data_IF_826696774322
#
_entry.id   IF_826696774322
#
_cell.length_a   1.000
_cell.length_b   1.000
_cell.length_c   1.000
_cell.angle_alpha   90.00
_cell.angle_beta   90.00
_cell.angle_gamma   90.00
#
_symmetry.space_group_name_H-M   'P 1'
#
loop_
_entity.id
_entity.type
_entity.pdbx_description
1 polymer ?
#
# COMPACT_ATOMS: atom_id res chain seq x y z
N UNK A 1 1.74 3.14 -17.60
CA UNK A 1 2.58 3.55 -16.71
C UNK A 1 2.50 2.31 -15.67
N UNK A 2 4.28 2.13 -15.59
CA UNK A 2 4.89 1.32 -14.77
C UNK A 2 3.98 1.26 -13.37
N UNK A 3 3.61 -0.27 -13.28
CA UNK A 3 3.05 -0.72 -11.67
C UNK A 3 3.44 -1.53 -11.16
N UNK A 4 2.83 -2.07 -9.77
CA UNK A 4 3.39 -2.83 -8.87
C UNK A 4 3.25 -4.39 -9.45
N UNK A 5 2.29 -4.67 -10.32
CA UNK A 5 1.66 -5.82 -11.17
C UNK A 5 3.03 -6.26 -11.63
N UNK A 6 3.24 -5.41 -12.80
CA UNK A 6 4.35 -5.28 -14.19
C UNK A 6 5.38 -5.88 -13.51
N UNK A 7 5.98 -4.92 -12.01
CA UNK A 7 7.05 -5.87 -11.12
C UNK A 7 7.59 -7.20 -10.83
N UNK A 8 6.16 -7.20 -9.97
CA UNK A 8 5.51 -8.54 -9.64
C UNK A 8 5.48 -9.25 -10.52
N UNK A 9 5.19 -9.36 -11.52
CA UNK A 9 5.02 -10.59 -13.04
C UNK A 9 6.68 -10.87 -13.35
N UNK A 10 7.74 -9.36 -13.50
CA UNK A 10 8.92 -9.77 -14.10
C UNK A 10 9.94 -10.51 -13.10
N UNK A 11 9.80 -10.02 -11.82
CA UNK A 11 10.64 -10.87 -10.59
C UNK A 11 9.45 -12.09 -10.04
N UNK A 12 8.55 -12.45 -10.41
CA UNK A 12 8.05 -13.84 -10.17
C UNK A 12 7.45 -13.91 -8.81
N UNK A 13 7.41 -12.76 -8.43
CA UNK A 13 6.81 -12.84 -7.35
C UNK A 13 5.26 -12.44 -6.32
N UNK A 14 5.31 -11.96 -5.36
CA UNK A 14 3.74 -11.64 -5.55
C UNK A 14 3.76 -10.10 -5.47
N UNK A 15 2.05 -8.84 -5.46
CA UNK A 15 2.06 -7.84 -5.49
C UNK A 15 2.69 -7.01 -4.10
N UNK A 16 2.24 -8.32 -3.29
CA UNK A 16 2.35 -7.72 -1.39
C UNK A 16 4.09 -7.83 -1.38
N UNK A 17 4.59 -8.91 -1.75
CA UNK A 17 6.13 -8.94 -1.44
C UNK A 17 6.93 -7.59 -2.48
N UNK A 18 6.44 -7.13 -3.78
CA UNK A 18 7.36 -5.99 -4.50
C UNK A 18 6.64 -4.98 -3.36
N UNK A 19 5.33 -5.00 -3.09
CA UNK A 19 4.87 -3.46 -2.09
C UNK A 19 5.79 -3.47 -0.89
N UNK A 20 5.72 -4.54 -0.55
CA UNK A 20 6.62 -4.23 1.34
C UNK A 20 8.36 -4.44 0.99
N UNK A 21 8.58 -4.57 -0.31
CA UNK A 21 10.41 -4.83 -0.69
C UNK A 21 10.24 -3.22 -0.69
N UNK A 22 9.54 -2.46 -1.61
CA UNK A 22 9.88 -0.63 -1.96
C UNK A 22 9.37 0.12 -1.18
N UNK A 23 8.77 -0.55 0.07
CA UNK A 23 8.13 0.25 1.32
C UNK A 23 9.33 -0.31 2.49
N UNK A 24 10.53 -0.87 2.34
CA UNK A 24 11.69 -1.10 3.27
C UNK A 24 10.81 -1.92 4.59
N UNK A 25 9.91 -2.39 4.42
CA UNK A 25 8.93 -3.45 5.63
C UNK A 25 10.18 -4.64 6.10
N UNK A 26 10.67 -3.89 7.45
CA UNK A 26 11.32 -4.47 7.68
C UNK A 26 11.37 -6.30 9.04
N UNK A 27 10.04 -6.53 8.66
CA UNK A 27 9.23 -7.42 8.98
C UNK A 27 9.02 -8.59 7.85
N UNK A 28 9.20 -8.35 6.54
CA UNK A 28 9.40 -9.18 5.27
C UNK A 28 11.10 -9.70 5.53
N UNK A 29 11.13 -10.66 5.34
CA UNK A 29 12.06 -11.71 4.88
C UNK A 29 12.32 -12.20 3.33
N UNK A 30 12.85 -11.40 2.54
CA UNK A 30 13.00 -12.15 1.31
C UNK A 30 14.66 -12.18 1.42
N UNK A 31 15.58 -13.37 0.33
CA UNK A 31 16.49 -13.06 -0.09
C UNK A 31 16.85 -12.01 -0.58
N UNK A 32 18.43 -11.67 -0.62
CA UNK A 32 19.31 -10.89 -1.47
C UNK A 32 18.78 -10.48 -2.59
N UNK A 33 19.34 -11.54 -3.46
CA UNK A 33 18.59 -12.00 -4.75
C UNK A 33 17.50 -11.40 -5.05
N UNK A 34 16.16 -11.99 -4.55
CA UNK A 34 15.22 -11.62 -4.81
C UNK A 34 14.50 -9.90 -4.39
N UNK A 35 15.41 -9.30 -3.50
CA UNK A 35 15.52 -7.90 -3.26
C UNK A 35 16.18 -6.99 -4.40
N UNK A 36 17.18 -7.60 -5.09
CA UNK A 36 17.74 -7.22 -5.79
C UNK A 36 17.52 -6.88 -7.20
N UNK A 37 17.12 -8.39 -7.63
CA UNK A 37 15.57 -8.05 -8.96
C UNK A 37 14.61 -7.03 -8.84
N UNK A 38 13.91 -7.38 -7.61
CA UNK A 38 12.84 -6.51 -7.60
C UNK A 38 13.65 -5.10 -8.03
N UNK A 39 14.07 -4.60 -7.41
CA UNK A 39 14.79 -3.16 -7.11
C UNK A 39 15.53 -2.65 -8.79
N UNK A 40 16.35 -3.79 -9.36
CA UNK A 40 16.59 -3.78 -10.81
C UNK A 40 15.36 -3.48 -11.48
N UNK A 41 14.45 -4.06 -11.79
CA UNK A 41 12.93 -4.54 -12.41
C UNK A 41 12.67 -2.60 -12.33
N UNK A 42 12.41 -2.12 -11.07
CA UNK A 42 11.51 -0.73 -10.82
C UNK A 42 12.44 0.16 -11.22
N UNK A 43 13.94 0.29 -11.61
CA UNK A 43 14.32 1.27 -12.01
C UNK A 43 14.26 0.79 -13.45
N UNK A 44 14.72 -0.20 -14.09
CA UNK A 44 14.90 -0.56 -15.32
C UNK A 44 13.13 0.32 -16.25
N UNK A 45 11.86 -0.43 -15.59
CA UNK A 45 10.36 0.21 -16.25
C UNK A 45 10.50 1.84 -15.57
N UNK A 46 11.22 2.18 -15.03
CA UNK A 46 10.80 3.95 -14.41
C UNK A 46 9.45 3.98 -13.42
N UNK A 47 9.64 2.61 -12.60
CA UNK A 47 8.42 2.56 -11.63
C UNK A 47 8.09 4.09 -10.92
N UNK A 48 7.99 4.51 -11.09
CA UNK A 48 7.49 5.67 -9.61
C UNK A 48 6.48 5.46 -8.45
N UNK A 49 6.97 5.57 -7.31
CA UNK A 49 5.59 5.74 -6.48
C UNK A 49 4.70 7.00 -6.34
N UNK A 50 4.38 7.08 -7.30
CA UNK A 50 3.20 8.38 -6.75
C UNK A 50 2.21 7.93 -5.82
N UNK A 51 3.21 8.59 -4.72
CA UNK A 51 2.16 9.19 -3.55
C UNK A 51 1.07 10.00 -3.94
N UNK A 52 -0.46 9.11 -4.03
CA UNK A 52 -1.44 9.04 -4.29
C UNK A 52 -1.83 9.60 -2.63
N UNK A 53 -1.76 11.09 -2.26
CA UNK A 53 -1.95 11.18 -1.41
C UNK A 53 -3.69 10.53 -1.00
N UNK A 54 -3.50 9.59 -0.26
CA UNK A 54 -5.10 9.06 -0.11
C UNK A 54 -5.47 9.67 1.30
N UNK A 55 -6.61 10.02 1.03
CA UNK A 55 -7.50 10.76 1.17
C UNK A 55 -8.26 10.38 2.87
N UNK A 56 -7.64 9.62 3.53
CA UNK A 56 -7.72 9.06 4.45
C UNK A 56 -7.82 9.75 5.42
N UNK A 57 -7.92 11.59 5.11
CA UNK A 57 -8.87 11.76 6.32
C UNK A 57 -10.46 11.84 5.94
N UNK A 58 -11.59 11.28 5.66
CA UNK A 58 -12.98 11.35 6.44
C UNK A 58 -13.09 10.19 7.57
N UNK A 59 -12.76 10.64 8.55
CA UNK A 59 -13.67 10.09 10.15
C UNK A 59 -14.44 11.00 9.12
N UNK A 60 -15.87 10.11 9.24
CA UNK A 60 -17.42 10.36 9.04
C UNK A 60 -17.60 11.35 10.11
N UNK A 61 -17.45 12.67 10.09
CA UNK A 61 -18.13 13.04 10.64
C UNK A 61 -20.52 13.44 11.13
N UNK A 62 -20.60 12.43 10.03
CA UNK A 62 -22.26 11.49 10.34
C UNK A 62 -22.23 11.21 11.28
N UNK A 63 -21.26 10.53 11.70
CA UNK A 63 -21.50 9.60 13.52
C UNK A 63 -21.70 10.65 14.56
N UNK A 64 -21.17 11.70 14.48
CA UNK A 64 -21.17 12.32 16.06
C UNK A 64 -23.17 12.99 15.96
N UNK A 65 -23.65 13.26 15.35
CA UNK A 65 -24.79 13.80 15.46
C UNK A 65 -25.84 12.94 15.85
N UNK A 66 -25.63 11.82 15.27
CA UNK A 66 -27.10 10.27 15.32
C UNK A 66 -26.72 9.91 16.98
N UNK A 67 -26.28 9.93 17.89
CA UNK A 67 -26.23 9.19 18.82
C UNK A 67 -26.66 10.26 20.50
N UNK A 68 -27.18 11.71 19.61
CA UNK A 68 -27.81 12.63 20.73
C UNK A 68 -29.20 12.39 21.23
N UNK A 69 -30.00 11.23 20.53
CA UNK A 69 -31.67 11.43 20.76
C UNK A 69 -32.60 9.96 21.06
N UNK A 70 -31.49 9.52 21.89
CA UNK A 70 -32.12 8.40 22.83
C UNK A 70 -32.15 8.51 24.32
N UNK A 71 -32.08 9.37 24.98
CA UNK A 71 -32.31 9.19 26.56
C UNK A 71 -33.67 10.01 26.69
N UNK A 72 -34.45 9.45 26.47
CA UNK A 72 -36.08 10.07 27.39
C UNK A 72 -37.05 8.95 27.09
N UNK A 73 -37.71 8.68 28.05
CA UNK A 73 -38.77 7.60 28.23
C UNK A 73 -38.16 6.18 28.84
N UNK A 74 -38.50 6.25 30.36
CA UNK A 74 -40.09 6.74 31.22
C UNK A 74 -39.22 6.85 32.55
#
# INVERSE_FOLDING_TARGET
MATLTDIANLAGVSISTVSRVLNKDETLSVTEDTRHRILTIADEIGYTKYKTINNSKKKSIKWQLFNGLVKNTS
#
